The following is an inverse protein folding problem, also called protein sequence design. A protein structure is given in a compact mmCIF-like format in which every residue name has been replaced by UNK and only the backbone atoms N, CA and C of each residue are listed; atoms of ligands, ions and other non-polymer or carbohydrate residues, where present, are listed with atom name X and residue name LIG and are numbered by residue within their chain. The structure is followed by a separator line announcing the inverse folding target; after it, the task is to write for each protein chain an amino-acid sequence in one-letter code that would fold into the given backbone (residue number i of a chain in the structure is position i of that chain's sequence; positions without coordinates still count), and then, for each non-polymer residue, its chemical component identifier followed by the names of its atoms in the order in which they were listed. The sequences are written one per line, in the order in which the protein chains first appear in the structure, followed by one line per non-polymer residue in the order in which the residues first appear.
data_IF_933152901533
#
_entry.id   IF_933152901533
#
_cell.length_a   1.000
_cell.length_b   1.000
_cell.length_c   1.000
_cell.angle_alpha   90.00
_cell.angle_beta   90.00
_cell.angle_gamma   90.00
#
_symmetry.space_group_name_H-M   'P 1'
#
loop_
_entity.id
_entity.type
_entity.pdbx_description
1 polymer ?
#
# COMPACT_ATOMS: atom_id res chain seq x y z
N UNK A 1 -5.75 23.13 -2.09
CA UNK A 1 -4.28 22.59 -1.74
C UNK A 1 -3.46 21.28 -1.57
N UNK A 2 -3.64 20.48 -2.77
CA UNK A 2 -3.18 19.21 -2.67
C UNK A 2 -2.37 19.02 -4.11
N UNK A 3 -1.40 17.82 -3.96
CA UNK A 3 -0.55 17.10 -4.84
C UNK A 3 -1.69 16.43 -5.92
N UNK A 4 -2.71 15.85 -5.77
CA UNK A 4 -3.74 15.34 -7.16
C UNK A 4 -4.13 16.17 -7.32
N UNK A 5 -4.53 16.25 -8.89
CA UNK A 5 -5.44 17.69 -9.73
C UNK A 5 -6.47 16.05 -10.34
N UNK A 6 -6.76 15.10 -10.25
CA UNK A 6 -7.56 14.31 -11.02
C UNK A 6 -8.92 14.83 -10.90
N UNK A 7 -9.24 16.21 -10.07
CA UNK A 7 -10.69 15.83 -9.98
C UNK A 7 -10.96 17.11 -10.52
N UNK A 8 -10.23 17.51 -11.33
CA UNK A 8 -10.05 19.61 -12.06
C UNK A 8 -9.74 18.88 -13.44
N UNK A 9 -10.95 19.30 -14.37
CA UNK A 9 -11.26 19.29 -15.49
C UNK A 9 -10.21 20.57 -16.38
N UNK A 10 -9.19 19.88 -16.20
CA UNK A 10 -7.97 21.13 -17.00
C UNK A 10 -8.42 21.43 -18.53
N UNK A 11 -9.23 20.82 -19.30
CA UNK A 11 -9.47 20.91 -20.63
C UNK A 11 -10.13 22.13 -20.39
N UNK A 12 -11.03 22.28 -19.40
CA UNK A 12 -12.70 22.96 -19.55
C UNK A 12 -11.82 24.29 -18.74
N UNK A 13 -11.14 23.97 -17.84
CA UNK A 13 -10.05 25.38 -17.42
C UNK A 13 -9.27 26.13 -18.21
N UNK A 14 -8.38 25.15 -19.30
CA UNK A 14 -8.12 26.02 -20.30
C UNK A 14 -8.58 26.90 -21.19
N UNK A 15 -9.81 26.07 -21.55
CA UNK A 15 -10.60 27.27 -22.63
C UNK A 15 -11.70 28.32 -21.98
N UNK A 16 -11.53 28.00 -20.39
CA UNK A 16 -12.44 29.79 -19.39
C UNK A 16 -11.11 30.45 -19.14
N UNK A 17 -9.75 30.20 -19.61
CA UNK A 17 -8.54 30.67 -18.70
C UNK A 17 -8.66 31.14 -17.63
N UNK A 18 -9.04 29.88 -16.79
CA UNK A 18 -8.69 29.58 -15.04
C UNK A 18 -7.42 29.08 -15.09
N UNK A 19 -6.37 29.54 -14.86
CA UNK A 19 -5.32 28.91 -13.90
C UNK A 19 -5.38 28.19 -12.80
N UNK A 20 -5.02 26.77 -12.76
CA UNK A 20 -4.79 25.97 -11.77
C UNK A 20 -3.48 25.87 -11.02
N UNK A 21 -3.66 26.08 -9.74
CA UNK A 21 -2.37 25.79 -9.28
C UNK A 21 -2.27 24.56 -8.21
N UNK A 22 -0.66 23.76 -7.83
CA UNK A 22 -1.20 22.42 -7.20
C UNK A 22 -0.15 22.95 -6.17
N UNK A 23 0.20 21.97 -5.03
CA UNK A 23 1.24 21.40 -4.20
C UNK A 23 1.96 20.48 -5.15
N UNK A 24 3.32 20.52 -5.60
CA UNK A 24 3.66 19.64 -6.78
C UNK A 24 3.97 17.83 -5.70
N UNK A 25 3.96 18.21 -4.70
CA UNK A 25 4.40 17.01 -3.70
C UNK A 25 4.23 17.12 -1.98
N UNK A 26 3.89 16.78 -1.93
CA UNK A 26 4.28 16.43 -0.02
C UNK A 26 5.07 15.69 0.40
N UNK A 27 5.81 15.69 1.56
CA UNK A 27 6.83 14.53 2.00
C UNK A 27 6.78 13.77 1.82
N UNK A 28 7.43 13.18 1.15
CA UNK A 28 7.50 11.35 0.26
C UNK A 28 7.23 10.62 1.19
N UNK A 29 8.34 11.17 2.47
CA UNK A 29 8.92 10.17 3.81
C UNK A 29 7.45 10.29 4.50
N UNK A 30 6.95 11.23 4.44
CA UNK A 30 5.52 11.13 5.59
C UNK A 30 4.45 9.91 4.94
N UNK A 31 4.23 9.78 3.74
CA UNK A 31 3.71 9.14 3.28
C UNK A 31 4.03 7.38 3.21
N UNK A 32 5.46 7.52 3.10
CA UNK A 32 5.78 5.92 3.48
C UNK A 32 5.91 5.71 4.46
N UNK A 33 6.02 6.72 5.70
CA UNK A 33 5.98 6.21 7.18
C UNK A 33 4.72 6.19 7.46
N UNK A 34 3.90 6.56 7.13
CA UNK A 34 2.37 6.37 7.14
C UNK A 34 1.37 5.12 6.62
N UNK A 35 2.47 4.73 5.61
CA UNK A 35 1.81 3.07 5.17
C UNK A 35 2.64 1.85 6.12
N UNK A 36 3.85 2.22 6.47
CA UNK A 36 4.68 1.57 7.52
C UNK A 36 3.91 1.41 8.58
N UNK A 37 3.26 2.38 9.31
CA UNK A 37 2.31 2.75 10.62
C UNK A 37 1.06 1.75 10.43
N UNK A 38 0.41 2.21 9.59
CA UNK A 38 -0.50 1.06 8.77
C UNK A 38 -0.57 -0.66 9.02
N UNK A 39 0.45 -0.31 8.31
CA UNK A 39 1.08 -1.77 8.55
C UNK A 39 1.34 -2.40 9.67
N UNK A 40 1.87 -1.62 10.23
CA UNK A 40 2.52 -2.41 11.82
C UNK A 40 1.10 -2.02 12.54
N UNK A 41 0.08 -1.14 12.82
CA UNK A 41 -1.09 -1.29 13.06
C UNK A 41 -1.55 -2.26 13.11
N UNK A 42 -1.84 -2.56 11.62
CA UNK A 42 -2.75 -3.97 11.38
C UNK A 42 -2.09 -5.24 12.67
N UNK A 43 -0.50 -5.64 12.04
CA UNK A 43 -0.06 -6.47 12.20
C UNK A 43 0.41 -6.84 13.51
N UNK A 44 0.00 -5.91 14.72
CA UNK A 44 0.40 -5.74 16.09
C UNK A 44 -1.41 -5.59 16.82
N UNK A 45 -2.25 -5.20 15.77
CA UNK A 45 -3.90 -5.02 16.24
C UNK A 45 -3.91 -3.75 17.16
N UNK A 46 -3.00 -2.42 17.14
CA UNK A 46 -2.67 -2.18 18.22
C UNK A 46 -4.07 -1.27 18.61
N UNK A 47 -4.69 -0.98 17.41
CA UNK A 47 -5.75 -0.40 17.80
C UNK A 47 -6.89 -1.26 18.73
N UNK A 48 -6.68 -1.89 18.50
CA UNK A 48 -7.46 -3.31 19.26
C UNK A 48 -7.22 -3.23 20.90
N UNK A 49 -5.57 -3.22 20.68
CA UNK A 49 -5.11 -3.52 22.17
C UNK A 49 -5.18 -2.21 23.32
N UNK A 50 -5.36 -0.83 22.22
CA UNK A 50 -5.78 0.39 22.78
C UNK A 50 -6.80 0.41 23.75
N UNK A 51 -7.80 0.29 22.75
CA UNK A 51 -9.22 0.03 23.45
C UNK A 51 -9.28 -0.77 24.74
N UNK A 52 -8.56 -1.74 24.08
CA UNK A 52 -8.90 -2.59 25.44
C UNK A 52 -8.24 -2.51 26.95
N UNK A 53 -7.15 -2.21 26.70
CA UNK A 53 -6.01 -1.14 27.42
C UNK A 53 -6.91 -0.26 28.31
N UNK A 54 -7.56 0.32 27.41
CA UNK A 54 -8.47 1.65 27.96
C UNK A 54 -9.49 1.50 28.80
N UNK A 55 -9.67 0.27 28.69
CA UNK A 55 -11.20 -0.30 29.55
C UNK A 55 -10.57 -1.28 30.67
N UNK A 56 -9.25 -1.31 30.79
CA UNK A 56 -8.74 -2.34 31.88
C UNK A 56 -8.83 -3.82 31.54
N UNK A 57 -9.19 -4.10 30.33
CA UNK A 57 -8.85 -5.24 29.78
C UNK A 57 -7.41 -5.49 28.91
N UNK A 58 -6.60 -5.99 29.71
CA UNK A 58 -5.10 -6.60 29.56
C UNK A 58 -4.85 -8.21 28.55
N UNK A 59 -6.28 -8.71 28.39
CA UNK A 59 -6.35 -10.07 27.47
C UNK A 59 -5.51 -9.58 25.86
N UNK A 60 -4.77 -10.83 25.58
CA UNK A 60 -4.03 -10.43 24.26
C UNK A 60 -4.62 -11.72 23.65
N UNK A 61 -5.73 -11.88 23.89
CA UNK A 61 -6.48 -13.46 22.71
C UNK A 61 -6.99 -12.30 21.36
N UNK A 62 -6.34 -13.03 20.43
CA UNK A 62 -6.28 -12.15 19.24
C UNK A 62 -5.84 -10.97 18.72
N UNK A 63 -4.72 -10.75 19.73
CA UNK A 63 -3.72 -9.66 19.32
C UNK A 63 -2.51 -9.98 18.98
N UNK A 64 -1.92 -11.59 18.54
CA UNK A 64 -0.47 -12.26 18.08
C UNK A 64 -0.74 -11.77 16.37
N UNK A 65 0.55 -11.01 16.12
CA UNK A 65 0.84 -10.53 14.89
C UNK A 65 2.33 -11.56 14.57
N UNK A 66 2.88 -10.98 13.16
CA UNK A 66 4.01 -11.91 12.53
C UNK A 66 4.92 -11.06 12.64
N UNK A 67 6.22 -11.73 13.05
CA UNK A 67 7.28 -11.01 12.74
C UNK A 67 7.74 -10.46 11.19
N UNK A 68 7.97 -8.55 11.11
CA UNK A 68 8.23 -8.81 9.79
C UNK A 68 10.00 -9.10 8.99
N UNK A 69 10.70 -9.38 9.91
CA UNK A 69 11.80 -9.58 9.67
C UNK A 69 11.85 -11.05 9.11
N UNK A 70 12.60 -11.26 7.76
CA UNK A 70 13.02 -12.22 7.35
C UNK A 70 11.60 -12.39 6.50
N UNK A 71 10.41 -11.62 6.24
CA UNK A 71 9.51 -11.75 5.91
C UNK A 71 9.51 -10.75 4.46
N UNK A 72 8.12 -11.09 3.18
CA UNK A 72 8.69 -10.46 2.13
C UNK A 72 7.69 -9.34 2.29
N UNK A 73 7.68 -7.93 1.81
CA UNK A 73 7.18 -6.58 0.95
C UNK A 73 7.27 -6.59 -0.42
N UNK A 74 5.84 -6.25 -0.63
CA UNK A 74 5.41 -5.96 -2.24
C UNK A 74 5.26 -4.84 -2.11
N UNK A 75 6.66 -3.72 -2.71
CA UNK A 75 6.03 -2.24 -3.39
C UNK A 75 5.46 -1.93 -4.63
N UNK A 76 3.75 -1.86 -4.46
CA UNK A 76 3.59 -1.42 -6.10
C UNK A 76 3.98 0.15 -6.61
N UNK A 77 4.67 0.01 -7.42
CA UNK A 77 5.47 1.43 -7.87
C UNK A 77 6.26 2.06 -7.29
N UNK A 78 7.86 2.60 -7.77
CA UNK A 78 8.39 2.65 -7.61
C UNK A 78 9.26 3.89 -7.65
N UNK A 79 8.31 5.21 -8.18
CA UNK A 79 8.73 6.23 -7.91
C UNK A 79 8.52 6.62 -6.67
N UNK A 80 9.03 8.14 -6.39
CA UNK A 80 9.69 8.80 -4.72
C UNK A 80 9.67 8.54 -3.51
N UNK A 81 7.76 7.99 -3.41
CA UNK A 81 7.56 7.29 -2.02
C UNK A 81 7.69 5.76 -2.15
N UNK A 82 7.59 5.03 -2.90
CA UNK A 82 7.66 3.27 -3.04
C UNK A 82 9.17 3.17 -2.77
N UNK A 83 9.87 3.84 -3.26
CA UNK A 83 11.35 3.88 -2.78
C UNK A 83 11.77 4.00 -1.50
N UNK A 84 11.32 5.18 -0.51
CA UNK A 84 11.46 5.48 0.68
C UNK A 84 10.85 4.24 1.68
N UNK A 85 9.30 3.58 1.08
CA UNK A 85 9.00 2.65 1.55
C UNK A 85 9.97 1.70 1.74
N UNK A 86 10.54 1.05 0.21
CA UNK A 86 11.17 -0.12 0.07
C UNK A 86 12.57 0.09 1.22
N UNK A 87 13.38 1.06 1.32
CA UNK A 87 14.54 1.38 1.75
C UNK A 87 13.99 1.09 3.44
N UNK A 88 12.55 1.82 3.68
CA UNK A 88 12.20 1.25 5.37
C UNK A 88 11.80 0.18 5.64
N UNK A 89 10.79 -0.48 5.04
CA UNK A 89 10.75 -2.17 5.07
C UNK A 89 12.06 -2.97 4.85
N UNK A 90 13.08 -2.80 4.29
CA UNK A 90 14.93 -3.53 3.98
C UNK A 90 14.99 -3.05 5.34
N UNK A 91 15.04 -2.23 5.90
CA UNK A 91 15.38 -1.65 7.32
C UNK A 91 15.13 -2.50 8.56
N UNK A 92 13.60 -3.16 8.30
CA UNK A 92 13.01 -4.28 9.26
C UNK A 92 13.66 -5.32 8.74
N UNK A 93 14.55 -5.64 7.73
CA UNK A 93 14.85 -7.39 7.17
C UNK A 93 13.72 -7.64 6.53
N UNK A 94 13.05 -6.90 5.79
CA UNK A 94 12.43 -7.68 5.08
C UNK A 94 12.83 -8.09 3.73
N UNK A 95 12.66 -9.02 3.04
CA UNK A 95 12.41 -9.23 1.46
C UNK A 95 11.60 -8.10 0.92
N UNK A 96 12.47 -6.89 0.22
CA UNK A 96 11.62 -6.47 -0.61
C UNK A 96 11.60 -6.88 -2.36
N UNK A 97 10.15 -6.58 -2.74
CA UNK A 97 9.83 -6.95 -4.23
C UNK A 97 9.26 -5.94 -4.54
N UNK A 98 9.54 -5.40 -6.07
CA UNK A 98 8.93 -4.19 -6.61
C UNK A 98 8.16 -4.76 -7.72
N UNK A 99 7.42 -3.94 -8.00
CA UNK A 99 6.90 -3.74 -9.32
C UNK A 99 6.81 -2.36 -10.00
N UNK A 100 7.04 -1.73 -11.06
CA UNK A 100 6.92 -0.63 -11.46
C UNK A 100 7.17 -0.94 -13.07
N UNK A 101 6.31 -0.17 -14.20
CA UNK A 101 6.69 -0.50 -15.68
C UNK A 101 7.57 0.56 -16.06
N UNK A 102 7.98 1.25 -15.53
CA UNK A 102 9.67 2.16 -15.29
C UNK A 102 10.74 1.65 -14.39
N UNK A 103 11.31 0.28 -14.39
CA UNK A 103 12.14 0.39 -13.25
C UNK A 103 13.51 1.19 -12.81
N UNK A 104 13.24 1.61 -11.75
CA UNK A 104 14.68 2.46 -11.33
C UNK A 104 15.87 1.84 -10.73
N UNK A 105 16.95 1.63 -11.10
CA UNK A 105 18.20 1.05 -10.79
C UNK A 105 18.32 1.56 -9.07
N UNK A 106 18.45 2.25 -8.52
CA UNK A 106 18.28 2.85 -7.13
C UNK A 106 17.24 1.57 -6.22
N UNK A 107 16.13 1.30 -6.66
CA UNK A 107 15.59 0.31 -6.13
C UNK A 107 16.26 -0.89 -5.85
N UNK A 108 17.10 -1.50 -6.94
CA UNK A 108 17.75 -2.51 -7.22
C UNK A 108 18.62 -2.78 -5.40
N UNK A 109 19.06 -1.46 -5.11
CA UNK A 109 20.01 -1.33 -3.53
C UNK A 109 19.17 -2.53 -2.69
N UNK A 110 17.76 -2.49 -2.76
CA UNK A 110 17.33 -2.51 -1.31
C UNK A 110 16.09 -3.96 -1.94
N UNK A 111 15.76 -3.85 -3.23
CA UNK A 111 14.47 -5.06 -3.84
C UNK A 111 14.77 -5.67 -4.49
N UNK A 112 14.22 -6.28 -5.54
CA UNK A 112 14.17 -7.15 -6.58
C UNK A 112 12.64 -6.70 -7.55
N UNK A 113 12.77 -6.44 -8.67
CA UNK A 113 11.93 -6.71 -9.61
C UNK A 113 10.97 -7.74 -9.65
N UNK A 114 10.23 -7.69 -10.09
CA UNK A 114 9.48 -9.12 -10.80
C UNK A 114 7.75 -8.79 -10.92
N UNK A 115 7.00 -9.48 -11.60
CA UNK A 115 5.87 -9.48 -12.29
C UNK A 115 4.83 -9.04 -11.27
N UNK A 116 3.63 -8.81 -11.43
CA UNK A 116 2.73 -8.48 -10.44
C UNK A 116 2.23 -9.83 -9.73
N UNK A 117 2.09 -10.62 -10.85
CA UNK A 117 1.56 -11.76 -10.28
C UNK A 117 2.34 -12.71 -9.28
N UNK A 118 3.77 -12.75 -9.32
CA UNK A 118 4.45 -13.33 -8.37
C UNK A 118 4.39 -12.48 -6.98
N UNK A 119 4.28 -10.36 -7.24
CA UNK A 119 4.69 -10.01 -6.36
C UNK A 119 3.76 -10.08 -5.15
N UNK A 120 2.33 -10.52 -5.32
CA UNK A 120 1.10 -10.56 -4.87
C UNK A 120 0.67 -11.82 -4.23
N UNK A 121 1.52 -13.18 -4.83
CA UNK A 121 1.84 -14.67 -4.65
C UNK A 121 2.96 -14.67 -3.01
N UNK A 122 3.76 -13.73 -3.29
CA UNK A 122 5.07 -13.90 -2.45
C UNK A 122 5.25 -12.86 -1.23
N UNK A 123 4.11 -12.14 -1.39
CA UNK A 123 4.48 -10.52 -0.47
C UNK A 123 3.37 -11.52 0.88
N UNK A 124 3.70 -10.57 1.92
CA UNK A 124 3.28 -11.36 3.56
C UNK A 124 2.75 -9.67 3.32
N UNK A 125 3.18 -8.34 3.11
CA UNK A 125 2.72 -7.04 2.88
C UNK A 125 2.80 -6.58 1.66
N UNK A 126 1.48 -6.02 1.25
CA UNK A 126 1.62 -5.07 -0.32
C UNK A 126 1.48 -4.01 -0.07
N UNK A 127 1.99 -2.66 -0.63
CA UNK A 127 2.22 -1.56 -0.43
C UNK A 127 1.37 -0.41 -1.55
N UNK A 128 0.83 0.00 -1.87
CA UNK A 128 1.00 0.62 -2.94
C UNK A 128 1.26 1.94 -3.27
N UNK A 129 1.86 2.72 -4.18
CA UNK A 129 2.69 3.80 -4.24
C UNK A 129 2.38 4.02 -5.77
N UNK A 130 1.62 4.02 -6.08
CA UNK A 130 1.49 4.34 -7.75
C UNK A 130 -0.03 5.01 -8.08
N UNK A 131 0.56 6.22 -9.07
CA UNK A 131 -0.64 7.14 -9.43
C UNK A 131 -2.22 6.42 -9.93
N UNK A 132 -3.21 6.90 -9.90
CA UNK A 132 -4.61 6.54 -10.71
C UNK A 132 -4.61 7.09 -12.05
N UNK A 133 -4.63 6.44 -13.01
CA UNK A 133 -4.60 6.21 -14.32
C UNK A 133 -5.45 5.31 -14.70
N UNK A 134 -6.19 5.30 -15.98
CA UNK A 134 -6.69 3.93 -16.46
C UNK A 134 -6.35 2.86 -16.62
N UNK A 135 -5.04 2.79 -16.86
CA UNK A 135 -4.38 1.61 -16.90
C UNK A 135 -4.04 0.79 -15.22
N UNK A 136 -4.10 1.56 -14.50
CA UNK A 136 -3.98 1.04 -12.72
C UNK A 136 -5.48 1.32 -12.23
N UNK A 137 -6.45 1.32 -12.63
CA UNK A 137 -7.70 1.81 -11.80
C UNK A 137 -8.12 0.10 -11.81
N UNK A 138 -8.29 -0.06 -10.46
CA UNK A 138 -8.80 -1.43 -10.20
C UNK A 138 -7.73 -2.66 -10.64
N UNK A 139 -6.59 -1.74 -10.40
CA UNK A 139 -5.81 -2.99 -10.64
C UNK A 139 -5.47 -4.05 -9.36
N UNK A 140 -6.30 -3.96 -8.07
CA UNK A 140 -6.13 -4.96 -7.55
C UNK A 140 -7.24 -5.19 -7.67
N UNK A 141 -7.90 -6.26 -7.90
CA UNK A 141 -9.13 -6.91 -8.37
C UNK A 141 -9.19 -8.39 -7.45
N UNK A 142 -10.51 -8.99 -8.41
CA UNK A 142 -10.46 -10.46 -7.95
C UNK A 142 -9.59 -11.37 -7.84
N UNK A 143 -9.36 -11.09 -9.51
CA UNK A 143 -8.37 -12.30 -10.30
C UNK A 143 -6.79 -12.00 -8.93
N UNK A 144 -6.53 -10.76 -8.91
CA UNK A 144 -5.27 -10.65 -8.05
C UNK A 144 -5.55 -10.91 -6.83
N UNK A 145 -6.35 -10.83 -5.96
CA UNK A 145 -6.47 -10.95 -4.63
C UNK A 145 -6.90 -12.33 -4.68
N UNK A 146 -7.42 -13.00 -5.65
CA UNK A 146 -7.44 -14.45 -5.34
C UNK A 146 -5.75 -15.74 -5.28
N UNK A 147 -5.45 -14.58 -5.59
CA UNK A 147 -3.74 -15.16 -5.96
C UNK A 147 -2.57 -14.51 -5.02
N UNK A 148 -3.71 -13.65 -3.75
CA UNK A 148 -2.55 -13.32 -2.55
C UNK A 148 -2.08 -14.01 -1.62
N UNK A 149 -1.40 -14.36 -0.52
CA UNK A 149 -1.57 -15.03 0.75
C UNK A 149 -2.42 -14.90 1.33
N UNK A 150 -3.31 -15.89 2.16
CA UNK A 150 -4.20 -15.96 2.95
C UNK A 150 -3.62 -14.96 4.51
N UNK A 151 -4.07 -14.04 4.54
CA UNK A 151 -3.75 -12.81 5.78
C UNK A 151 -2.37 -11.81 5.40
N UNK A 152 -2.42 -12.14 4.09
CA UNK A 152 -1.47 -10.57 3.59
C UNK A 152 -1.84 -9.57 4.13
N UNK A 153 -1.40 -8.25 4.36
CA UNK A 153 -2.03 -7.30 5.10
C UNK A 153 -1.40 -6.13 3.41
N UNK A 154 -2.46 -5.95 3.41
CA UNK A 154 -2.42 -4.75 1.92
C UNK A 154 -3.00 -2.72 2.39
N UNK A 155 -1.94 -2.02 2.02
CA UNK A 155 -1.76 -1.11 2.35
C UNK A 155 -2.41 -0.17 1.35
N UNK A 156 -3.16 0.80 1.21
CA UNK A 156 -3.34 1.84 0.27
C UNK A 156 -3.21 3.34 0.74
N UNK A 157 -2.39 3.55 0.63
CA UNK A 157 -1.89 5.22 0.98
C UNK A 157 -1.90 6.31 -0.60
N UNK A 158 -2.76 5.76 -1.40
CA UNK A 158 -2.50 5.90 -2.92
C UNK A 158 -3.74 6.54 -3.07
N UNK A 159 -4.58 5.83 -4.11
CA UNK A 159 -6.20 6.31 -4.54
C UNK A 159 -6.62 5.44 -3.88
N UNK A 160 -8.31 5.32 -3.81
CA UNK A 160 -9.02 4.30 -3.59
C UNK A 160 -9.54 3.52 -4.88
N UNK A 161 -9.46 3.94 -5.83
CA UNK A 161 -10.01 3.43 -7.37
C UNK A 161 -8.78 2.25 -7.71
N UNK A 162 -7.56 2.68 -7.29
CA UNK A 162 -6.48 1.39 -7.71
C UNK A 162 -6.86 -0.13 -7.08
N UNK A 163 -7.82 0.03 -6.15
CA UNK A 163 -8.77 -1.46 -5.79
C UNK A 163 -10.24 -1.31 -6.03
N UNK A 164 -10.53 -1.86 -6.45
CA UNK A 164 -11.74 -2.63 -6.15
C UNK A 164 -12.64 -2.80 -5.37
N UNK A 165 -13.46 -2.16 -4.76
CA UNK A 165 -14.02 -2.32 -3.30
C UNK A 165 -14.71 -3.70 -2.56
N UNK A 166 -15.46 -3.97 -4.14
CA UNK A 166 -16.31 -5.15 -3.61
C UNK A 166 -15.43 -6.81 -3.55
N UNK A 167 -14.38 -6.57 -4.66
CA UNK A 167 -13.85 -7.79 -4.79
C UNK A 167 -12.83 -7.87 -3.08
N UNK A 168 -12.69 -6.49 -3.01
CA UNK A 168 -11.69 -6.22 -1.60
C UNK A 168 -12.50 -7.04 -0.22
N UNK A 169 -13.65 -6.78 -0.52
CA UNK A 169 -15.01 -7.42 1.04
C UNK A 169 -15.06 -8.52 0.82
N UNK A 170 -14.72 -9.17 -0.61
CA UNK A 170 -15.07 -10.83 -0.51
C UNK A 170 -14.25 -11.35 -0.10
N UNK A 171 -12.65 -11.07 -0.78
CA UNK A 171 -11.35 -11.55 -0.45
C UNK A 171 -11.38 -11.47 1.20
N UNK A 172 -11.65 -10.52 2.31
CA UNK A 172 -11.58 -10.11 3.87
C UNK A 172 -12.96 -11.51 4.23
N UNK A 173 -14.26 -11.31 3.67
CA UNK A 173 -14.75 -12.58 4.08
C UNK A 173 -14.39 -13.98 3.60
N UNK A 174 -13.89 -14.46 3.16
CA UNK A 174 -13.61 -15.79 2.37
C UNK A 174 -12.13 -16.17 3.75
N UNK A 175 -11.39 -14.93 4.16
CA UNK A 175 -10.64 -15.43 5.29
C UNK A 175 -11.24 -15.54 6.56
N UNK A 176 -12.06 -14.62 6.98
CA UNK A 176 -13.26 -14.96 8.13
C UNK A 176 -14.04 -16.62 8.41
N UNK A 177 -13.97 -17.49 7.39
CA UNK A 177 -14.85 -18.23 6.73
C UNK A 177 -13.62 -19.29 7.24
N UNK A 178 -12.42 -19.48 7.34
CA UNK A 178 -11.37 -20.72 7.36
C UNK A 178 -10.89 -20.53 8.84
#
# INVERSE_FOLDING_TARGET
RCAGYDRVDLAACAELGIKVARVPAYSPYAVAEHALALAMTLNRRLHRCYNRVREGNFTLNGLIGMDFHGKTVGIVGTGKIGQIAAHIFHGLGMKVLGYDKFQNDTFKEVGTYVELDELVKESHVISLHVPLLDSTRHMINKDLISKMRTGVILVNCSRGALVQTEDLIEGLQCEISL
#
